data_IF_581809157293
#
_entry.id   IF_581809157293
#
_cell.length_a   1.000
_cell.length_b   1.000
_cell.length_c   1.000
_cell.angle_alpha   90.00
_cell.angle_beta   90.00
_cell.angle_gamma   90.00
#
_symmetry.space_group_name_H-M   'P 1'
#
loop_
_entity.id
_entity.type
_entity.pdbx_description
1 polymer ?
#
# COMPACT_ATOMS: atom_id res chain seq x y z
N UNK A 1 -14.24 38.55 65.41
CA UNK A 1 -14.88 38.77 64.60
C UNK A 1 -14.85 38.64 62.97
N UNK A 2 -14.69 37.60 62.36
CA UNK A 2 -15.51 36.82 61.19
C UNK A 2 -15.20 37.60 60.10
N UNK A 3 -14.47 37.73 59.34
CA UNK A 3 -15.29 36.89 58.01
C UNK A 3 -14.38 36.07 56.84
N UNK A 4 -14.77 34.99 56.50
CA UNK A 4 -13.91 34.01 55.91
C UNK A 4 -14.46 34.26 54.48
N UNK A 5 -13.72 34.04 53.12
CA UNK A 5 -14.31 34.18 52.15
C UNK A 5 -13.05 33.38 50.99
N UNK A 6 -13.29 32.46 50.27
CA UNK A 6 -12.41 31.93 49.21
C UNK A 6 -12.76 32.51 48.02
N UNK A 7 -11.88 32.77 47.16
CA UNK A 7 -11.69 32.83 45.36
C UNK A 7 -10.57 32.37 45.06
N UNK A 8 -10.16 30.89 44.59
CA UNK A 8 -10.54 30.23 43.51
C UNK A 8 -10.12 30.53 42.59
N UNK A 9 -8.70 30.07 41.70
CA UNK A 9 -8.66 29.63 40.57
C UNK A 9 -8.29 30.46 39.76
N UNK A 10 -7.47 30.20 38.42
CA UNK A 10 -6.88 30.91 37.22
C UNK A 10 -5.28 30.39 37.06
N UNK A 11 -4.67 29.46 37.19
CA UNK A 11 -3.57 29.25 36.79
C UNK A 11 -3.62 28.99 35.95
N UNK A 12 -3.70 29.41 34.24
CA UNK A 12 -3.50 29.07 33.14
C UNK A 12 -2.51 28.32 32.46
N UNK A 13 -2.63 27.12 33.14
CA UNK A 13 -1.46 25.93 32.54
C UNK A 13 -1.39 26.13 31.19
N UNK A 14 -0.24 26.98 30.48
CA UNK A 14 -0.06 26.80 29.01
C UNK A 14 0.53 25.80 28.88
N UNK A 15 -0.33 24.50 28.22
CA UNK A 15 0.37 23.20 27.88
C UNK A 15 1.26 23.45 26.57
N UNK A 16 2.48 23.56 26.53
CA UNK A 16 3.14 23.48 25.23
C UNK A 16 2.89 21.62 25.32
N UNK A 17 2.00 21.37 24.46
CA UNK A 17 2.73 19.77 23.63
C UNK A 17 3.36 20.08 22.86
N UNK A 18 4.88 19.31 23.37
CA UNK A 18 6.18 19.29 22.54
C UNK A 18 5.75 18.23 21.18
N UNK A 19 5.01 18.33 20.13
CA UNK A 19 4.86 16.87 19.32
C UNK A 19 6.27 16.10 19.07
N UNK A 20 6.12 15.21 19.57
CA UNK A 20 7.38 14.26 19.43
C UNK A 20 7.05 13.26 17.55
N UNK A 21 8.17 13.83 16.91
CA UNK A 21 8.11 13.67 15.68
C UNK A 21 8.20 11.93 15.82
N UNK A 22 6.64 11.44 15.33
CA UNK A 22 6.67 10.01 14.91
C UNK A 22 7.84 9.76 14.27
N UNK A 23 8.43 8.34 14.25
CA UNK A 23 8.95 7.93 13.15
C UNK A 23 8.34 6.45 12.93
N UNK A 24 8.72 6.06 11.58
CA UNK A 24 7.92 4.88 10.87
C UNK A 24 9.29 3.65 10.54
N UNK A 25 10.69 3.80 11.23
CA UNK A 25 11.63 2.85 10.92
C UNK A 25 11.11 1.65 11.57
N UNK A 26 11.56 0.57 10.90
CA UNK A 26 11.64 -0.64 11.31
C UNK A 26 12.35 -1.49 11.39
N UNK A 27 12.66 -2.13 12.32
CA UNK A 27 13.73 -3.09 13.15
C UNK A 27 13.89 -4.36 12.64
N UNK A 28 15.08 -4.77 12.14
CA UNK A 28 14.76 -6.67 11.92
C UNK A 28 16.34 -6.76 13.23
N UNK A 29 15.50 -7.59 14.24
CA UNK A 29 16.66 -8.32 15.29
C UNK A 29 16.61 -9.80 14.96
N UNK A 30 17.78 -10.18 15.23
CA UNK A 30 18.36 -11.56 15.35
C UNK A 30 18.17 -11.83 16.53
N UNK A 31 17.97 -12.88 17.37
CA UNK A 31 17.79 -13.69 18.98
C UNK A 31 19.09 -14.57 18.59
N UNK A 32 19.91 -14.77 19.73
CA UNK A 32 21.31 -16.09 19.67
C UNK A 32 20.53 -17.35 19.41
N UNK A 33 19.29 -17.61 19.25
CA UNK A 33 18.86 -18.93 18.54
C UNK A 33 18.38 -18.54 17.48
N UNK A 34 18.07 -17.94 16.33
CA UNK A 34 18.29 -17.66 15.32
C UNK A 34 16.58 -17.32 14.89
N UNK A 35 16.11 -16.98 16.01
CA UNK A 35 14.39 -16.28 15.12
C UNK A 35 15.02 -14.46 15.33
N UNK A 36 13.96 -14.44 13.98
CA UNK A 36 13.54 -13.12 13.85
C UNK A 36 12.64 -12.18 14.50
N UNK A 37 12.98 -11.02 14.80
CA UNK A 37 12.05 -10.44 14.96
C UNK A 37 11.85 -8.47 14.47
N UNK A 38 10.67 -8.24 14.65
CA UNK A 38 10.42 -7.15 13.87
C UNK A 38 9.90 -5.70 15.08
N UNK A 39 10.72 -4.73 15.05
CA UNK A 39 9.97 -3.63 15.81
C UNK A 39 10.32 -2.07 15.09
N UNK A 40 9.29 -1.59 16.10
CA UNK A 40 9.97 0.29 15.55
C UNK A 40 10.48 1.16 16.39
N UNK A 41 10.80 0.47 17.51
CA UNK A 41 11.82 0.76 18.42
C UNK A 41 13.48 0.28 18.14
N UNK A 42 14.27 1.48 18.36
CA UNK A 42 15.47 1.30 18.15
C UNK A 42 16.22 0.67 19.16
N UNK A 43 16.47 -0.50 19.19
CA UNK A 43 17.07 -1.64 20.67
C UNK A 43 18.56 -1.40 19.82
N UNK A 44 19.38 -0.32 21.17
CA UNK A 44 21.15 -0.25 20.52
C UNK A 44 21.46 -1.31 21.50
N UNK A 45 22.50 -2.34 20.79
CA UNK A 45 23.63 -3.70 21.45
C UNK A 45 22.85 -4.93 21.04
N UNK A 46 21.14 -5.41 20.27
CA UNK A 46 21.00 -5.85 20.19
C UNK A 46 20.74 -7.02 18.65
N UNK A 47 21.98 -6.44 18.07
CA UNK A 47 22.31 -6.86 16.55
C UNK A 47 20.98 -6.85 15.61
N UNK A 48 20.47 -5.37 16.28
CA UNK A 48 19.00 -5.12 15.29
C UNK A 48 19.45 -4.11 13.81
N UNK A 49 19.03 -4.59 12.99
CA UNK A 49 19.60 -4.01 11.45
C UNK A 49 17.90 -2.83 10.96
N UNK A 50 18.29 -2.01 10.38
CA UNK A 50 17.46 -1.10 9.92
C UNK A 50 16.58 -1.88 8.31
N UNK A 51 15.24 -1.78 8.45
CA UNK A 51 15.23 -2.60 7.32
C UNK A 51 14.47 -1.84 6.32
N UNK A 52 13.55 -0.78 7.34
CA UNK A 52 12.47 0.33 6.53
C UNK A 52 13.23 1.58 7.12
N UNK A 53 13.10 2.57 6.67
CA UNK A 53 13.75 3.69 6.53
C UNK A 53 11.67 5.01 6.38
N UNK A 54 11.66 5.73 7.73
CA UNK A 54 10.38 6.20 7.37
C UNK A 54 10.83 7.04 6.64
N UNK A 55 9.79 7.72 5.57
CA UNK A 55 10.39 8.31 4.60
C UNK A 55 10.51 10.09 5.14
N UNK A 56 11.53 11.04 5.25
CA UNK A 56 10.84 12.34 5.57
C UNK A 56 10.41 12.85 4.91
N UNK A 57 8.89 13.24 5.15
CA UNK A 57 8.20 14.21 4.42
C UNK A 57 8.88 15.00 2.92
N UNK A 58 8.28 13.83 1.57
CA UNK A 58 8.47 14.69 0.44
C UNK A 58 8.25 16.13 0.47
N UNK A 59 8.68 16.65 0.10
CA UNK A 59 8.74 18.34 0.18
C UNK A 59 7.91 18.22 -1.42
N UNK A 60 6.74 18.88 -1.49
CA UNK A 60 5.41 19.10 -2.97
C UNK A 60 6.11 19.49 -3.77
N UNK A 61 6.00 18.59 -5.29
CA UNK A 61 5.66 19.15 -6.39
C UNK A 61 6.31 20.47 -6.89
N UNK A 62 7.33 20.59 -8.42
CA UNK A 62 6.86 21.01 -10.05
C UNK A 62 7.39 19.96 -10.94
N UNK A 63 6.87 20.03 -11.38
CA UNK A 63 7.12 20.20 -12.76
C UNK A 63 5.79 19.28 -13.85
N UNK A 64 5.09 19.79 -14.48
CA UNK A 64 4.10 19.17 -15.51
C UNK A 64 5.25 19.66 -17.12
N UNK A 65 5.38 18.62 -17.95
CA UNK A 65 5.52 18.00 -19.44
C UNK A 65 4.91 17.23 -19.76
N UNK A 66 3.37 17.77 -20.15
CA UNK A 66 2.61 17.27 -21.08
C UNK A 66 3.74 16.39 -22.78
N UNK A 67 3.43 15.92 -22.64
CA UNK A 67 4.27 15.35 -24.36
C UNK A 67 3.01 14.38 -24.57
N UNK A 68 2.55 14.37 -25.44
CA UNK A 68 1.84 14.11 -26.50
C UNK A 68 2.54 12.98 -27.68
N UNK A 69 2.60 11.73 -26.94
CA UNK A 69 2.68 10.88 -28.01
C UNK A 69 1.81 9.57 -28.11
N UNK A 70 1.58 9.50 -29.49
CA UNK A 70 0.57 8.25 -29.88
C UNK A 70 1.94 7.44 -29.89
N UNK A 71 0.39 6.20 -29.25
CA UNK A 71 1.30 4.88 -28.81
C UNK A 71 0.08 3.30 -28.91
N UNK A 72 0.49 2.61 -30.11
CA UNK A 72 -0.03 1.32 -30.21
C UNK A 72 -0.21 0.80 -29.20
N UNK A 73 -1.18 -0.24 -29.19
CA UNK A 73 -1.87 -1.08 -28.14
C UNK A 73 -0.95 -1.84 -28.10
N UNK A 74 -0.21 -2.17 -26.99
CA UNK A 74 0.70 -3.38 -26.21
C UNK A 74 1.74 -2.60 -25.41
N UNK A 75 1.28 -2.26 -24.37
CA UNK A 75 2.15 -2.26 -23.06
C UNK A 75 2.17 -3.60 -22.28
N UNK A 76 3.55 -4.36 -23.01
CA UNK A 76 3.57 -5.63 -22.70
C UNK A 76 4.18 -5.41 -21.35
N UNK A 77 4.64 -6.57 -20.97
CA UNK A 77 4.75 -7.35 -19.22
C UNK A 77 5.71 -6.94 -18.50
N UNK A 78 6.19 -5.42 -19.57
CA UNK A 78 7.63 -4.56 -18.21
C UNK A 78 7.72 -3.35 -18.32
N UNK A 79 6.69 -2.65 -18.69
CA UNK A 79 6.24 -1.43 -18.70
C UNK A 79 7.08 -0.52 -17.07
N UNK A 80 8.05 0.02 -16.95
CA UNK A 80 8.51 0.40 -16.26
C UNK A 80 7.82 1.59 -15.77
N UNK A 81 7.22 1.86 -16.69
CA UNK A 81 6.10 3.60 -16.47
C UNK A 81 4.82 3.79 -15.29
N UNK A 82 5.02 4.65 -14.60
CA UNK A 82 4.39 4.54 -13.65
C UNK A 82 2.60 4.70 -13.59
N UNK A 83 2.27 5.11 -14.87
CA UNK A 83 1.03 4.99 -15.42
C UNK A 83 0.03 3.43 -14.97
N UNK A 84 1.02 2.82 -15.36
CA UNK A 84 0.31 0.87 -14.89
C UNK A 84 -0.11 0.97 -13.82
N UNK A 85 -0.01 1.83 -12.73
CA UNK A 85 -0.95 1.35 -11.08
C UNK A 85 -2.21 2.61 -11.50
N UNK A 86 -2.26 3.49 -12.36
CA UNK A 86 -3.80 4.17 -12.48
C UNK A 86 -4.31 3.28 -13.79
N UNK A 87 -3.86 2.21 -14.87
CA UNK A 87 -4.89 1.79 -15.81
C UNK A 87 -6.04 1.25 -15.11
N UNK A 88 -6.23 0.52 -14.19
CA UNK A 88 -7.64 -0.26 -13.74
C UNK A 88 -7.97 0.51 -12.89
N UNK A 89 -7.98 1.43 -12.62
CA UNK A 89 -8.66 2.21 -11.73
C UNK A 89 -10.19 2.33 -11.80
N UNK A 90 -10.67 2.40 -13.13
CA UNK A 90 -12.23 2.22 -13.55
C UNK A 90 -13.06 0.80 -13.16
N UNK A 91 -11.70 -0.25 -12.93
CA UNK A 91 -12.26 -1.62 -13.58
C UNK A 91 -11.93 -2.12 -11.73
N UNK A 92 -11.44 -1.41 -11.24
CA UNK A 92 -10.76 -1.61 -9.42
C UNK A 92 -12.00 -1.15 -8.61
N UNK A 93 -12.72 0.27 -9.21
CA UNK A 93 -14.03 0.84 -8.78
C UNK A 93 -15.21 0.13 -8.80
N UNK A 94 -15.15 -0.82 -9.88
CA UNK A 94 -16.68 -1.30 -10.54
C UNK A 94 -16.24 -2.78 -9.45
N UNK A 95 -14.72 -3.64 -9.49
CA UNK A 95 -15.39 -4.41 -8.51
C UNK A 95 -15.13 -4.01 -7.19
N UNK A 96 -14.85 -2.82 -6.75
CA UNK A 96 -14.57 -2.60 -5.32
C UNK A 96 -16.80 -2.28 -4.85
N UNK A 97 -17.31 -1.21 -5.77
CA UNK A 97 -18.39 -1.41 -5.40
C UNK A 97 -19.07 -2.93 -5.62
N UNK A 98 -19.13 -3.71 -6.43
CA UNK A 98 -19.56 -4.68 -6.43
C UNK A 98 -19.61 -6.05 -5.26
N UNK A 99 -18.42 -6.07 -4.78
CA UNK A 99 -18.16 -6.92 -3.72
C UNK A 99 -17.77 -6.05 -2.43
N UNK A 100 -17.87 -4.73 -2.37
CA UNK A 100 -18.16 -4.09 -1.29
C UNK A 100 -16.89 -4.49 -0.38
N UNK A 101 -15.81 -3.75 -1.24
CA UNK A 101 -14.13 -3.90 -0.83
C UNK A 101 -13.39 -2.79 -1.26
N UNK A 102 -12.77 -2.11 -0.08
CA UNK A 102 -11.85 -1.07 -0.01
C UNK A 102 -11.03 -1.28 -1.41
N UNK A 103 -10.92 -0.23 -2.37
CA UNK A 103 -10.14 0.04 -3.59
C UNK A 103 -8.85 -0.02 -2.94
N UNK A 104 -7.98 0.12 -1.66
CA UNK A 104 -6.91 -0.13 -1.91
C UNK A 104 -6.62 -1.42 -1.11
N UNK A 105 -7.60 -2.59 -1.10
CA UNK A 105 -7.22 -3.58 -0.68
C UNK A 105 -7.53 -4.67 -2.19
N UNK A 106 -7.94 -4.30 -3.30
CA UNK A 106 -8.05 -5.02 -4.42
C UNK A 106 -6.38 -4.21 -5.09
N UNK A 107 -6.31 -3.10 -5.35
CA UNK A 107 -5.17 -2.46 -5.46
C UNK A 107 -3.73 -3.22 -4.72
N UNK A 108 -3.99 -3.71 -3.01
CA UNK A 108 -2.63 -4.24 -2.71
C UNK A 108 -2.66 -5.55 -3.52
N UNK A 109 -3.51 -6.36 -3.44
CA UNK A 109 -3.54 -7.60 -4.07
C UNK A 109 -2.98 -7.56 -5.70
N UNK A 110 -3.39 -6.93 -6.51
CA UNK A 110 -3.21 -6.80 -7.59
C UNK A 110 -1.42 -6.47 -8.15
N UNK A 111 -0.59 -5.96 -6.94
CA UNK A 111 0.57 -5.64 -7.09
C UNK A 111 1.25 -6.34 -7.05
N UNK A 112 0.46 -6.90 -5.97
CA UNK A 112 1.35 -8.58 -5.26
C UNK A 112 1.10 -9.93 -5.87
N UNK A 113 0.27 -10.05 -7.06
CA UNK A 113 -0.48 -11.09 -7.83
C UNK A 113 0.96 -10.68 -8.98
N UNK A 114 0.70 -9.04 -9.95
CA UNK A 114 1.33 -8.89 -10.86
C UNK A 114 2.05 -7.62 -10.98
N UNK A 115 1.81 -6.96 -10.29
CA UNK A 115 2.45 -5.82 -10.31
C UNK A 115 1.84 -4.78 -11.36
N UNK A 116 0.28 -4.90 -11.60
CA UNK A 116 -0.04 -4.44 -12.68
C UNK A 116 -0.35 -4.91 -13.98
N UNK A 117 0.71 -5.95 -14.56
CA UNK A 117 1.01 -6.70 -15.60
C UNK A 117 -0.71 -7.59 -16.01
N UNK A 118 -1.35 -7.81 -17.04
CA UNK A 118 -2.42 -8.36 -17.28
C UNK A 118 -1.77 -9.64 -17.62
N UNK A 119 -0.71 -9.54 -18.21
CA UNK A 119 0.05 -10.97 -19.35
C UNK A 119 0.73 -11.77 -18.55
N UNK A 120 0.63 -11.67 -16.94
CA UNK A 120 1.46 -12.26 -16.49
C UNK A 120 1.08 -14.12 -15.80
N UNK A 121 1.92 -15.00 -16.57
CA UNK A 121 1.72 -16.69 -16.10
C UNK A 121 2.73 -16.89 -14.77
N UNK A 122 2.26 -17.25 -14.14
CA UNK A 122 3.36 -18.06 -12.53
C UNK A 122 3.60 -19.50 -13.46
N UNK A 123 4.51 -20.04 -12.55
CA UNK A 123 5.14 -21.10 -12.90
C UNK A 123 4.13 -22.35 -12.37
N UNK A 124 3.61 -21.95 -11.77
CA UNK A 124 2.23 -23.07 -11.29
C UNK A 124 0.98 -22.89 -12.53
N UNK A 125 1.07 -22.29 -13.33
CA UNK A 125 0.14 -21.72 -13.88
C UNK A 125 -0.92 -20.82 -13.55
N UNK A 126 -0.42 -19.93 -13.10
CA UNK A 126 -1.79 -18.91 -12.42
C UNK A 126 -1.70 -17.94 -13.43
N UNK A 127 -2.75 -17.02 -13.49
CA UNK A 127 -2.89 -16.01 -14.88
C UNK A 127 -3.66 -14.36 -14.64
N UNK A 128 -2.72 -14.15 -15.51
CA UNK A 128 -3.43 -11.85 -15.23
C UNK A 128 -2.95 -11.40 -14.18
N UNK A 129 -4.11 -10.75 -14.13
CA UNK A 129 -3.50 -9.46 -12.84
C UNK A 129 -4.25 -10.07 -11.34
N UNK A 130 -5.25 -11.07 -11.34
CA UNK A 130 -5.06 -11.34 -9.80
C UNK A 130 -4.68 -12.90 -9.87
N UNK A 131 -3.48 -12.90 -10.80
CA UNK A 131 -3.11 -14.31 -10.90
C UNK A 131 -4.14 -15.70 -10.65
N UNK A 132 -5.54 -15.46 -11.43
CA UNK A 132 -6.44 -16.79 -11.18
C UNK A 132 -5.51 -18.38 -11.82
N UNK A 133 -5.73 -19.06 -11.12
CA UNK A 133 -5.44 -20.41 -11.63
C UNK A 133 -6.19 -21.18 -12.31
N UNK A 134 -5.89 -22.28 -13.28
CA UNK A 134 -7.18 -22.14 -14.73
C UNK A 134 -8.28 -22.83 -14.32
N UNK A 135 -8.44 -23.85 -13.50
CA UNK A 135 -9.64 -24.40 -12.62
C UNK A 135 -10.45 -23.05 -12.39
N UNK A 136 -10.06 -22.02 -11.29
CA UNK A 136 -10.56 -20.85 -10.27
C UNK A 136 -11.23 -20.06 -11.59
N UNK A 137 -10.75 -19.59 -12.68
CA UNK A 137 -11.17 -18.88 -13.75
C UNK A 137 -12.24 -19.90 -14.38
N UNK A 138 -12.14 -20.85 -14.56
CA UNK A 138 -14.23 -21.61 -15.21
C UNK A 138 -14.61 -21.80 -14.15
N UNK A 139 -14.30 -21.66 -12.67
CA UNK A 139 -15.64 -21.89 -11.50
C UNK A 139 -15.73 -20.22 -11.84
N UNK A 140 -15.38 -19.31 -11.85
CA UNK A 140 -15.63 -17.81 -11.76
C UNK A 140 -16.56 -17.11 -13.42
N UNK A 141 -16.56 -18.38 -13.99
CA UNK A 141 -16.80 -17.86 -15.33
C UNK A 141 -16.06 -17.03 -16.45
N UNK A 142 -14.68 -16.75 -15.86
CA UNK A 142 -13.94 -16.01 -16.81
C UNK A 142 -13.40 -16.89 -18.10
N UNK A 143 -13.79 -16.46 -19.20
CA UNK A 143 -13.61 -17.52 -20.79
C UNK A 143 -12.35 -16.71 -20.68
N UNK A 144 -11.56 -15.24 -20.49
CA UNK A 144 -10.61 -15.20 -20.63
C UNK A 144 -9.64 -14.29 -19.52
N UNK A 145 -8.67 -15.27 -19.24
CA UNK A 145 -8.03 -14.86 -17.73
C UNK A 145 -6.83 -13.27 -18.09
N UNK A 146 -6.32 -13.28 -19.03
CA UNK A 146 -5.70 -12.08 -19.56
C UNK A 146 -6.51 -10.94 -20.01
N UNK A 147 -7.77 -10.94 -20.10
CA UNK A 147 -9.12 -9.89 -19.86
C UNK A 147 -8.90 -9.10 -18.65
N UNK A 148 -8.41 -7.95 -18.77
CA UNK A 148 -8.56 -7.16 -17.56
C UNK A 148 -9.27 -6.88 -16.56
N UNK A 149 -10.89 -6.74 -17.04
CA UNK A 149 -12.26 -6.49 -16.66
C UNK A 149 -12.38 -8.39 -15.47
N UNK A 150 -12.76 -8.97 -16.99
CA UNK A 150 -13.20 -10.63 -16.21
C UNK A 150 -11.62 -10.82 -15.16
N UNK A 151 -10.48 -10.83 -15.48
CA UNK A 151 -9.81 -11.01 -14.60
C UNK A 151 -9.67 -10.32 -12.96
N UNK A 152 -10.01 -9.16 -12.79
CA UNK A 152 -10.46 -8.58 -12.06
C UNK A 152 -11.33 -8.60 -10.96
N UNK A 153 -12.63 -8.66 -11.56
CA UNK A 153 -13.88 -9.41 -11.24
C UNK A 153 -14.05 -10.77 -11.09
N UNK A 154 -13.37 -11.52 -11.40
CA UNK A 154 -13.29 -12.99 -10.91
C UNK A 154 -12.03 -13.52 -10.11
N UNK A 155 -10.87 -12.82 -9.81
CA UNK A 155 -10.17 -13.27 -8.58
C UNK A 155 -10.45 -12.21 -7.38
#
# INVERSE_FOLDING_TARGET
MVWRLLAAVGVAGLILAASTPARADIYRCKRKDGTQHYTNVREPGRGCQLVVRGSKRSKASTSAKKKRASASRTSGARSKDPARYSRYTGLIDEAAQLYQLPHSFIRAVMRVESDFNPEVVSRAGAMGLMQLMPKTARSMGVSDPFDARQNILGG
#
